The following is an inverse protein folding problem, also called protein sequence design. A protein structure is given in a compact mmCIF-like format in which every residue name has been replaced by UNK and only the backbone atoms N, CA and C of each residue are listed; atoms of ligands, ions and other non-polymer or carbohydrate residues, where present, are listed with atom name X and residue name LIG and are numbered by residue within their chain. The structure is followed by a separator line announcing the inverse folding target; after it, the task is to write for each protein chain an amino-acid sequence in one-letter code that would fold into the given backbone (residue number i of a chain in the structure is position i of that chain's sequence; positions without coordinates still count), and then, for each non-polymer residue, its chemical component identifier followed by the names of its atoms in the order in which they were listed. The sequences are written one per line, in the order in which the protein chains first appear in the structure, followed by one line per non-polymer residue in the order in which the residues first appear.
data_IF_928457933659
#
_entry.id   IF_928457933659
#
_cell.length_a   1.000
_cell.length_b   1.000
_cell.length_c   1.000
_cell.angle_alpha   90.00
_cell.angle_beta   90.00
_cell.angle_gamma   90.00
#
_symmetry.space_group_name_H-M   'P 1'
#
loop_
_entity.id
_entity.type
_entity.pdbx_description
1 polymer ?
#
# COMPACT_ATOMS: atom_id res chain seq x y z
N UNK A 1 3.05 16.34 -6.83
CA UNK A 1 3.11 16.37 -5.24
C UNK A 1 4.51 16.18 -4.91
N UNK A 2 5.26 15.72 -5.43
CA UNK A 2 6.29 16.04 -5.52
C UNK A 2 7.39 17.61 -5.41
N UNK A 3 6.57 18.30 -6.59
CA UNK A 3 7.26 19.75 -7.14
C UNK A 3 6.59 20.87 -6.06
N UNK A 4 5.39 20.32 -5.36
CA UNK A 4 4.69 21.48 -4.74
C UNK A 4 5.40 21.15 -3.25
N UNK A 5 6.42 20.24 -2.93
CA UNK A 5 6.83 20.08 -1.72
C UNK A 5 8.47 20.93 -1.65
N UNK A 6 8.88 21.00 -2.85
CA UNK A 6 9.81 22.23 -3.48
C UNK A 6 9.94 23.42 -3.12
N UNK A 7 8.55 23.83 -3.83
CA UNK A 7 7.72 25.31 -4.00
C UNK A 7 7.61 25.92 -2.43
N UNK A 8 7.03 25.41 -1.51
CA UNK A 8 6.42 25.45 -0.40
C UNK A 8 7.62 25.85 1.05
N UNK A 9 8.82 26.20 0.13
CA UNK A 9 10.15 26.03 1.13
C UNK A 9 10.40 27.95 1.34
N UNK A 10 9.95 28.47 0.46
CA UNK A 10 10.37 29.91 0.49
C UNK A 10 9.59 31.12 0.59
N UNK A 11 8.27 30.41 1.22
CA UNK A 11 6.87 32.00 1.02
C UNK A 11 7.14 31.55 2.87
N UNK A 12 7.76 32.23 3.84
CA UNK A 12 7.60 32.05 5.39
C UNK A 12 8.45 32.50 5.80
N UNK A 13 8.94 34.14 5.95
CA UNK A 13 9.28 35.02 6.74
C UNK A 13 8.49 35.91 7.20
N UNK A 14 7.80 36.51 8.25
CA UNK A 14 7.70 37.82 8.94
C UNK A 14 7.14 38.01 9.61
N UNK A 15 7.08 38.29 10.90
CA UNK A 15 6.55 38.80 11.97
C UNK A 15 6.02 38.31 13.28
N UNK A 16 6.01 38.31 14.55
CA UNK A 16 5.43 38.67 15.63
C UNK A 16 5.41 38.05 16.88
N UNK A 17 6.47 38.96 17.87
CA UNK A 17 6.94 38.59 18.95
C UNK A 17 5.30 38.57 19.85
N UNK A 18 5.04 37.93 20.75
CA UNK A 18 4.15 38.00 21.16
C UNK A 18 4.80 37.08 23.24
N UNK A 19 5.19 37.64 23.85
CA UNK A 19 5.49 37.09 25.01
C UNK A 19 4.19 36.92 25.86
N UNK A 20 3.53 36.25 26.52
CA UNK A 20 3.21 36.16 28.00
C UNK A 20 3.09 34.84 29.12
N UNK A 21 3.72 35.54 29.74
CA UNK A 21 3.95 34.38 31.00
C UNK A 21 2.58 34.36 31.72
N UNK A 22 2.88 33.45 32.72
CA UNK A 22 1.63 33.04 33.84
C UNK A 22 1.22 31.64 34.02
N UNK A 23 0.91 31.09 34.73
CA UNK A 23 1.46 30.80 35.98
C UNK A 23 1.20 29.26 36.80
N UNK A 24 2.04 29.09 37.42
CA UNK A 24 2.53 27.39 38.37
C UNK A 24 1.04 27.47 39.37
N UNK A 25 0.30 27.10 39.28
CA UNK A 25 -0.30 26.29 40.53
C UNK A 25 -0.24 25.12 41.04
N UNK A 26 1.02 24.49 42.11
CA UNK A 26 0.63 23.10 42.54
C UNK A 26 -0.15 22.79 43.07
N UNK A 27 -1.36 21.52 43.12
CA UNK A 27 -2.03 20.82 44.15
C UNK A 27 -1.44 19.34 44.35
N UNK A 28 -1.03 19.46 45.47
CA UNK A 28 -0.26 18.02 45.79
C UNK A 28 -1.24 17.44 47.13
N UNK A 29 -1.44 15.75 46.78
CA UNK A 29 -1.44 15.24 47.85
C UNK A 29 -3.28 15.10 48.25
N UNK A 30 -3.93 13.92 47.66
CA UNK A 30 -4.46 12.75 48.88
C UNK A 30 -5.20 12.05 48.43
N UNK A 31 -5.01 10.26 48.46
CA UNK A 31 -5.67 10.03 48.99
C UNK A 31 -5.03 8.28 48.20
N UNK A 32 -4.04 7.88 49.36
CA UNK A 32 -4.13 6.35 49.65
C UNK A 32 -4.62 5.91 50.44
N UNK A 33 -5.87 4.79 51.04
CA UNK A 33 -6.41 4.25 51.90
C UNK A 33 -7.65 4.21 51.37
N UNK A 34 -7.72 2.65 50.30
CA UNK A 34 -9.34 1.89 50.58
C UNK A 34 -8.94 1.02 49.89
N UNK A 35 -8.37 -0.16 50.10
CA UNK A 35 -8.83 -1.51 49.14
C UNK A 35 -7.92 -2.87 50.14
N UNK A 36 -7.76 -2.86 51.26
CA UNK A 36 -7.55 -4.44 52.28
C UNK A 36 -8.72 -4.73 53.00
N UNK A 37 -9.81 -4.80 52.63
CA UNK A 37 -10.62 -5.35 53.62
C UNK A 37 -11.63 -6.40 52.67
N UNK A 38 -11.60 -7.18 52.07
CA UNK A 38 -12.60 -8.27 51.32
C UNK A 38 -12.19 -9.56 51.14
N UNK A 39 -11.23 -10.06 51.69
CA UNK A 39 -10.69 -11.84 51.33
C UNK A 39 -11.08 -12.46 52.73
N UNK A 40 -12.08 -12.78 53.38
CA UNK A 40 -12.14 -13.91 54.47
C UNK A 40 -13.42 -14.36 54.75
N UNK A 41 -14.51 -14.90 54.17
CA UNK A 41 -15.32 -15.59 54.19
C UNK A 41 -16.25 -16.82 53.18
N UNK A 42 -15.59 -17.96 53.36
CA UNK A 42 -16.38 -18.91 52.61
C UNK A 42 -15.37 -20.48 52.69
N UNK A 43 -15.30 -21.25 53.59
CA UNK A 43 -15.24 -22.38 53.55
C UNK A 43 -16.29 -22.74 54.37
N UNK A 44 -17.36 -23.45 53.58
CA UNK A 44 -18.33 -24.19 53.87
C UNK A 44 -18.03 -25.31 53.54
N UNK A 45 -17.58 -26.26 54.15
CA UNK A 45 -17.57 -28.13 53.87
C UNK A 45 -19.24 -28.44 53.82
N UNK A 46 -19.69 -29.09 52.42
CA UNK A 46 -20.43 -29.76 52.44
C UNK A 46 -20.74 -31.28 53.10
N UNK A 47 -21.88 -31.70 53.75
CA UNK A 47 -21.74 -32.88 53.98
C UNK A 47 -21.82 -33.71 52.76
N UNK A 48 -21.49 -35.20 52.79
CA UNK A 48 -22.40 -35.80 51.83
C UNK A 48 -23.91 -36.27 51.72
N UNK A 49 -24.32 -36.01 50.77
CA UNK A 49 -25.83 -36.46 50.23
C UNK A 49 -25.72 -38.31 50.09
N UNK A 50 -26.96 -38.17 51.10
CA UNK A 50 -26.76 -40.35 50.41
C UNK A 50 -27.09 -40.63 49.33
N UNK A 51 -26.54 -41.90 49.10
CA UNK A 51 -26.61 -42.30 47.88
C UNK A 51 -28.09 -42.93 47.45
N UNK A 52 -28.39 -43.13 45.86
CA UNK A 52 -29.96 -43.16 45.71
C UNK A 52 -29.57 -44.32 45.15
N UNK A 53 -30.79 -45.30 45.05
CA UNK A 53 -30.45 -46.64 44.08
C UNK A 53 -30.09 -46.22 42.37
N UNK A 54 -29.32 -47.10 42.16
CA UNK A 54 -28.68 -47.25 40.87
C UNK A 54 -30.21 -48.06 39.93
N UNK A 55 -30.82 -47.17 39.21
CA UNK A 55 -31.45 -47.80 38.30
C UNK A 55 -31.12 -48.36 36.88
N UNK A 56 -30.49 -49.32 36.40
CA UNK A 56 -30.46 -49.71 34.89
C UNK A 56 -31.42 -49.43 34.29
N UNK A 57 -30.23 -48.57 33.09
CA UNK A 57 -31.14 -47.88 32.14
C UNK A 57 -31.61 -49.24 31.21
N UNK A 58 -32.73 -49.02 30.28
CA UNK A 58 -33.23 -49.74 29.56
C UNK A 58 -32.11 -49.84 28.31
N UNK A 59 -32.10 -51.19 27.63
CA UNK A 59 -31.45 -52.00 26.50
C UNK A 59 -31.89 -50.34 25.58
N UNK A 60 -30.82 -50.13 24.51
CA UNK A 60 -31.04 -49.45 23.48
C UNK A 60 -32.03 -50.26 22.39
N UNK A 61 -32.69 -49.94 21.84
CA UNK A 61 -33.35 -50.78 20.73
C UNK A 61 -32.49 -50.56 19.22
N UNK A 62 -32.74 -51.48 18.50
CA UNK A 62 -31.97 -51.00 17.44
C UNK A 62 -32.32 -49.70 16.92
N UNK A 63 -30.35 -49.65 16.55
CA UNK A 63 -30.39 -47.84 15.86
C UNK A 63 -30.97 -47.99 14.51
N UNK A 64 -31.84 -47.30 13.87
CA UNK A 64 -32.54 -46.81 12.90
C UNK A 64 -31.02 -46.74 11.56
N UNK A 65 -31.15 -47.10 10.73
CA UNK A 65 -29.89 -46.99 9.87
C UNK A 65 -30.44 -45.35 9.29
N UNK A 66 -29.50 -44.86 9.46
CA UNK A 66 -29.51 -43.05 8.90
C UNK A 66 -29.24 -42.88 7.82
N UNK A 67 -30.10 -43.25 6.43
CA UNK A 67 -29.89 -43.03 5.22
C UNK A 67 -29.04 -42.02 5.25
N UNK A 68 -28.10 -41.58 4.75
CA UNK A 68 -27.04 -40.59 4.38
C UNK A 68 -27.53 -39.81 3.10
N UNK A 69 -27.99 -38.35 3.83
CA UNK A 69 -28.53 -37.86 2.39
C UNK A 69 -27.32 -37.78 1.34
N UNK A 70 -28.37 -37.82 -0.16
CA UNK A 70 -27.44 -37.70 -1.80
C UNK A 70 -26.50 -36.74 -1.45
N UNK A 71 -25.11 -36.32 -1.45
CA UNK A 71 -24.50 -34.88 -1.53
C UNK A 71 -25.05 -34.03 -2.07
N UNK A 72 -25.43 -32.88 -1.77
CA UNK A 72 -25.75 -31.93 -2.51
C UNK A 72 -24.71 -31.57 -3.54
N UNK A 73 -25.47 -31.34 -5.06
CA UNK A 73 -24.68 -31.13 -6.33
C UNK A 73 -23.48 -29.84 -5.63
N UNK A 74 -22.27 -30.22 -5.84
CA UNK A 74 -21.45 -28.83 -6.06
C UNK A 74 -22.10 -27.92 -6.37
N UNK A 75 -21.69 -26.70 -6.07
CA UNK A 75 -22.24 -25.26 -7.16
C UNK A 75 -21.21 -25.06 -7.88
N UNK A 76 -21.65 -24.89 -9.07
CA UNK A 76 -20.55 -24.89 -10.29
C UNK A 76 -19.68 -24.00 -9.94
N UNK A 77 -18.41 -23.95 -10.37
CA UNK A 77 -17.22 -23.63 -9.96
C UNK A 77 -17.71 -21.98 -11.13
N UNK A 78 -17.04 -21.18 -10.68
CA UNK A 78 -17.68 -19.42 -11.47
C UNK A 78 -16.62 -19.92 -12.57
N UNK A 79 -17.47 -19.48 -13.80
CA UNK A 79 -16.53 -19.61 -15.07
C UNK A 79 -15.28 -19.03 -14.62
N UNK A 80 -14.12 -19.68 -14.89
CA UNK A 80 -12.66 -19.04 -14.77
C UNK A 80 -11.98 -17.66 -15.35
N UNK A 81 -11.23 -17.35 -15.29
CA UNK A 81 -10.87 -15.77 -15.72
C UNK A 81 -11.05 -15.54 -17.08
N UNK A 82 -11.57 -14.71 -18.25
CA UNK A 82 -11.39 -14.91 -19.25
C UNK A 82 -10.13 -15.10 -19.51
N UNK A 83 -9.65 -15.82 -21.07
CA UNK A 83 -8.47 -16.04 -21.78
C UNK A 83 -8.04 -14.57 -21.84
N UNK A 84 -6.87 -13.86 -21.56
CA UNK A 84 -6.57 -12.91 -22.35
C UNK A 84 -5.58 -13.12 -23.16
N UNK A 85 -6.04 -11.81 -24.10
CA UNK A 85 -5.11 -12.13 -25.69
C UNK A 85 -3.83 -12.29 -25.36
N UNK A 86 -2.88 -12.71 -26.31
CA UNK A 86 -1.42 -13.21 -26.28
C UNK A 86 -0.63 -11.72 -25.58
N UNK A 87 -1.18 -10.61 -26.26
CA UNK A 87 -0.15 -9.25 -26.26
C UNK A 87 -0.39 -8.59 -24.63
N UNK A 88 -1.21 -9.14 -23.64
CA UNK A 88 -1.19 -9.83 -22.10
C UNK A 88 0.24 -9.98 -21.59
N UNK A 89 0.02 -11.55 -22.07
CA UNK A 89 1.26 -12.39 -21.71
C UNK A 89 2.72 -12.00 -22.16
N UNK A 90 2.80 -11.03 -23.31
CA UNK A 90 3.83 -10.35 -23.72
C UNK A 90 4.47 -9.47 -22.90
N UNK A 91 3.54 -8.19 -22.39
CA UNK A 91 3.47 -7.02 -21.39
C UNK A 91 4.06 -8.08 -20.28
N UNK A 92 3.09 -8.50 -19.60
CA UNK A 92 3.58 -9.40 -18.27
C UNK A 92 4.97 -10.04 -18.15
N UNK A 93 5.56 -10.71 -19.45
CA UNK A 93 7.10 -11.06 -19.51
C UNK A 93 7.90 -10.25 -20.14
N UNK A 94 7.67 -8.91 -20.32
CA UNK A 94 8.28 -7.93 -20.49
C UNK A 94 8.35 -7.10 -19.35
N UNK A 95 7.50 -7.22 -18.74
CA UNK A 95 7.43 -5.99 -17.08
C UNK A 95 8.30 -7.14 -16.01
N UNK A 96 8.13 -8.75 -16.35
CA UNK A 96 8.97 -9.85 -15.63
C UNK A 96 10.24 -9.66 -15.59
N UNK A 97 10.71 -9.70 -17.02
CA UNK A 97 11.80 -9.14 -17.28
C UNK A 97 12.55 -7.84 -16.92
N UNK A 98 12.06 -6.50 -16.90
CA UNK A 98 12.39 -5.25 -16.17
C UNK A 98 13.58 -5.78 -14.48
N UNK A 99 12.14 -6.34 -14.07
CA UNK A 99 12.75 -6.53 -12.45
C UNK A 99 13.73 -7.64 -12.66
N UNK A 100 13.42 -9.08 -13.07
CA UNK A 100 14.74 -9.76 -13.10
C UNK A 100 15.82 -9.51 -14.32
N UNK A 101 16.18 -8.98 -15.28
CA UNK A 101 17.24 -8.34 -15.60
C UNK A 101 17.77 -6.90 -14.93
N UNK A 102 17.14 -6.36 -14.37
CA UNK A 102 17.72 -4.76 -14.02
C UNK A 102 18.03 -4.90 -12.67
N UNK A 103 17.50 -5.46 -11.69
CA UNK A 103 17.83 -5.83 -10.72
C UNK A 103 19.03 -5.91 -9.73
N UNK A 104 20.23 -5.29 -9.14
CA UNK A 104 21.61 -6.22 -8.97
C UNK A 104 21.48 -7.33 -8.04
N UNK A 105 22.05 -8.20 -8.80
CA UNK A 105 22.80 -9.43 -8.27
C UNK A 105 23.25 -9.78 -6.91
N UNK A 106 24.00 -8.62 -6.53
CA UNK A 106 24.73 -8.51 -5.46
C UNK A 106 23.89 -8.41 -4.22
N UNK A 107 22.77 -7.59 -4.46
CA UNK A 107 22.34 -6.59 -3.37
C UNK A 107 20.63 -6.79 -3.67
N UNK A 108 20.37 -7.28 -4.53
CA UNK A 108 18.70 -7.11 -5.04
C UNK A 108 18.76 -5.94 -4.57
N UNK A 109 18.81 -4.63 -5.13
CA UNK A 109 18.51 -3.57 -5.59
C UNK A 109 17.56 -3.25 -6.44
N UNK A 110 16.57 -2.47 -7.12
CA UNK A 110 16.04 -2.59 -8.61
C UNK A 110 15.63 -0.87 -8.86
N UNK A 111 16.28 -0.46 -9.67
CA UNK A 111 16.51 0.74 -10.70
C UNK A 111 15.18 1.30 -10.48
N UNK A 112 14.96 2.89 -10.28
CA UNK A 112 14.00 3.42 -10.32
C UNK A 112 13.55 3.66 -11.34
N UNK A 113 14.04 3.56 -12.70
CA UNK A 113 13.66 3.60 -14.06
C UNK A 113 14.83 2.87 -15.28
N UNK A 114 14.34 2.83 -16.22
CA UNK A 114 15.16 2.08 -17.58
C UNK A 114 15.15 2.96 -18.54
N UNK A 115 15.96 2.67 -19.72
CA UNK A 115 16.80 2.33 -19.86
C UNK A 115 18.33 2.81 -18.96
N UNK A 116 18.00 4.49 -18.74
CA UNK A 116 18.92 4.95 -17.65
C UNK A 116 18.61 4.46 -15.89
N UNK A 117 19.77 4.25 -15.54
CA UNK A 117 19.76 3.69 -13.66
C UNK A 117 20.53 4.69 -12.67
N UNK A 118 20.07 5.44 -12.49
CA UNK A 118 20.81 6.68 -11.70
C UNK A 118 20.88 6.21 -10.06
N UNK A 119 19.70 5.55 -9.35
CA UNK A 119 19.57 5.02 -8.26
C UNK A 119 18.69 3.70 -8.44
N UNK A 120 18.67 3.32 -7.15
CA UNK A 120 17.62 2.47 -6.37
C UNK A 120 16.20 3.13 -5.82
N UNK A 121 14.90 2.43 -6.20
CA UNK A 121 14.01 2.82 -6.05
C UNK A 121 13.65 1.92 -4.71
N UNK A 122 12.91 2.44 -3.23
CA UNK A 122 13.05 1.19 -2.77
C UNK A 122 11.34 0.60 -2.87
N UNK A 123 10.06 1.54 -3.09
CA UNK A 123 8.99 0.97 -4.31
C UNK A 123 9.69 -0.37 -5.21
N UNK A 124 10.46 0.04 -6.15
CA UNK A 124 10.73 -0.87 -7.13
C UNK A 124 11.33 -2.19 -6.36
N UNK A 125 11.67 -2.31 -5.37
CA UNK A 125 12.28 -3.55 -4.65
C UNK A 125 11.20 -4.12 -4.22
N UNK A 126 10.16 -3.41 -3.60
CA UNK A 126 9.04 -4.45 -3.45
C UNK A 126 8.19 -4.56 -4.47
N UNK A 127 8.10 -4.33 -5.82
CA UNK A 127 7.41 -4.68 -6.58
C UNK A 127 8.46 -6.17 -7.11
N UNK A 128 9.81 -5.69 -7.14
CA UNK A 128 10.40 -6.89 -7.66
C UNK A 128 10.51 -7.99 -7.05
N UNK A 129 10.22 -8.24 -5.59
CA UNK A 129 9.86 -9.36 -4.86
C UNK A 129 8.48 -9.76 -4.98
N UNK A 130 7.77 -8.93 -5.47
CA UNK A 130 6.45 -9.40 -6.32
C UNK A 130 6.22 -9.79 -7.07
N UNK A 131 7.46 -9.75 -8.23
CA UNK A 131 7.54 -10.62 -9.80
C UNK A 131 8.14 -11.64 -9.41
N UNK A 132 8.82 -11.79 -8.62
CA UNK A 132 9.29 -13.44 -8.59
C UNK A 132 8.55 -14.16 -8.53
N UNK A 133 7.81 -13.90 -7.79
CA UNK A 133 6.73 -15.27 -7.81
C UNK A 133 6.42 -15.45 -9.38
N UNK A 134 5.38 -14.68 -9.69
CA UNK A 134 4.82 -14.46 -11.05
C UNK A 134 5.38 -14.88 -11.96
N UNK A 135 6.91 -15.40 -12.04
CA UNK A 135 7.96 -15.28 -13.34
C UNK A 135 8.28 -17.21 -12.60
N UNK A 136 7.71 -17.66 -11.69
CA UNK A 136 7.83 -19.30 -10.74
C UNK A 136 6.96 -19.58 -11.67
N UNK A 137 5.50 -18.75 -11.06
CA UNK A 137 4.04 -19.21 -11.70
C UNK A 137 4.14 -19.43 -13.11
N UNK A 138 4.80 -18.69 -13.89
CA UNK A 138 4.44 -18.46 -15.33
C UNK A 138 5.75 -19.67 -16.01
N UNK A 139 6.53 -19.84 -14.97
CA UNK A 139 7.52 -20.87 -16.30
C UNK A 139 8.75 -20.19 -16.26
N UNK A 140 9.02 -19.02 -16.20
CA UNK A 140 10.24 -17.99 -16.52
C UNK A 140 11.79 -18.16 -15.95
N UNK A 141 11.23 -18.30 -14.93
CA UNK A 141 12.46 -18.28 -14.12
C UNK A 141 11.93 -19.74 -12.65
N UNK A 142 13.02 -20.71 -12.40
CA UNK A 142 12.97 -21.69 -11.48
C UNK A 142 12.39 -21.09 -10.32
N UNK A 143 11.63 -21.93 -9.57
CA UNK A 143 11.72 -21.35 -7.77
C UNK A 143 13.32 -21.39 -7.16
N UNK A 144 13.82 -22.42 -7.16
CA UNK A 144 15.17 -21.92 -6.85
C UNK A 144 15.75 -20.76 -7.49
N UNK A 145 15.89 -20.22 -8.43
CA UNK A 145 16.60 -18.84 -8.79
C UNK A 145 15.83 -17.87 -8.33
N UNK A 146 14.38 -17.91 -8.24
CA UNK A 146 13.55 -17.00 -7.70
C UNK A 146 14.09 -16.86 -6.11
N UNK A 147 13.87 -17.76 -4.92
CA UNK A 147 14.53 -18.10 -3.67
C UNK A 147 15.77 -17.36 -3.81
N UNK A 148 16.73 -17.59 -4.46
CA UNK A 148 18.04 -17.49 -4.38
C UNK A 148 18.17 -15.70 -4.60
N UNK A 149 17.67 -15.44 -5.73
CA UNK A 149 17.48 -13.39 -6.01
C UNK A 149 16.56 -13.09 -4.87
N UNK A 150 15.36 -13.25 -4.13
CA UNK A 150 14.70 -13.07 -3.19
C UNK A 150 15.54 -13.26 -1.50
N UNK A 151 16.31 -14.34 -1.20
CA UNK A 151 17.30 -13.91 -0.12
C UNK A 151 18.30 -13.24 -0.23
N UNK A 152 18.70 -13.14 -1.58
CA UNK A 152 19.78 -11.92 -1.62
C UNK A 152 19.37 -10.27 -1.51
N UNK A 153 18.09 -10.02 -1.75
CA UNK A 153 17.19 -8.98 -1.38
C UNK A 153 17.40 -8.75 0.30
N UNK A 154 16.46 -9.78 0.43
CA UNK A 154 15.84 -9.82 2.01
C UNK A 154 16.85 -9.81 3.18
N UNK A 155 18.29 -10.47 2.55
CA UNK A 155 19.42 -10.30 3.65
C UNK A 155 20.27 -8.60 3.68
N UNK A 156 19.93 -8.19 2.31
CA UNK A 156 20.46 -7.02 2.21
C UNK A 156 19.86 -6.04 2.92
N UNK A 157 18.29 -5.64 3.16
CA UNK A 157 17.33 -5.37 4.21
C UNK A 157 17.24 -5.48 5.12
N UNK A 158 17.69 -6.82 5.71
CA UNK A 158 17.40 -6.65 7.23
C UNK A 158 19.17 -6.32 7.89
N UNK A 159 20.08 -6.61 7.23
CA UNK A 159 21.29 -6.20 7.24
C UNK A 159 21.96 -4.34 7.30
N UNK A 160 20.91 -3.49 6.58
CA UNK A 160 20.74 -2.49 6.02
C UNK A 160 21.01 -1.91 7.66
N UNK A 161 22.34 -0.70 6.72
CA UNK A 161 22.76 0.04 8.10
C UNK A 161 21.92 1.52 8.20
N UNK A 162 20.81 1.00 9.29
CA UNK A 162 20.16 2.08 10.37
C UNK A 162 20.97 3.27 10.62
N UNK A 163 20.30 4.44 11.24
CA UNK A 163 20.34 5.51 11.75
C UNK A 163 20.27 7.01 11.88
N UNK A 164 20.16 7.48 12.40
CA UNK A 164 20.15 9.18 12.47
C UNK A 164 20.86 10.18 11.33
N UNK A 165 22.36 9.48 11.11
CA UNK A 165 23.12 10.21 9.99
C UNK A 165 22.59 10.31 8.65
N UNK A 166 23.24 11.58 8.20
CA UNK A 166 22.80 12.02 6.98
C UNK A 166 23.17 10.83 5.82
N UNK A 167 24.52 10.67 6.07
CA UNK A 167 25.58 9.43 5.32
C UNK A 167 25.97 8.09 5.69
N UNK A 168 25.70 6.86 4.54
CA UNK A 168 26.49 5.97 5.27
C UNK A 168 25.23 4.99 5.86
N UNK A 169 23.94 5.34 5.95
CA UNK A 169 22.90 4.81 5.92
C UNK A 169 22.14 4.58 4.83
N UNK A 170 21.41 3.52 5.00
CA UNK A 170 19.95 2.82 3.64
C UNK A 170 18.76 3.29 4.55
N UNK A 171 18.35 3.82 6.00
CA UNK A 171 17.36 4.13 6.52
C UNK A 171 17.49 4.64 8.11
N UNK A 172 16.49 4.82 8.20
CA UNK A 172 16.43 5.15 10.18
C UNK A 172 14.85 4.47 10.49
N UNK A 173 14.90 4.07 11.95
CA UNK A 173 13.81 3.57 13.00
C UNK A 173 13.15 2.33 11.83
N UNK A 174 13.54 1.53 10.97
CA UNK A 174 13.54 0.34 10.01
C UNK A 174 12.77 1.27 8.84
N UNK A 175 12.30 2.55 8.63
CA UNK A 175 12.31 3.28 7.35
C UNK A 175 13.54 3.18 6.81
N UNK A 176 13.37 2.93 5.28
CA UNK A 176 14.12 3.49 3.97
C UNK A 176 14.27 4.64 3.89
N UNK A 177 15.03 5.44 3.27
CA UNK A 177 15.31 6.33 2.35
C UNK A 177 14.55 6.06 0.80
N UNK A 178 13.64 7.02 0.21
CA UNK A 178 13.18 6.50 -1.02
C UNK A 178 14.00 6.64 -1.98
N UNK A 179 15.55 6.59 -2.23
CA UNK A 179 16.30 6.19 -3.06
C UNK A 179 17.70 6.21 -2.33
N UNK A 180 18.36 4.70 -3.22
CA UNK A 180 19.31 4.54 -2.90
C UNK A 180 20.67 3.98 -3.86
N UNK A 181 21.75 4.62 -3.70
CA UNK A 181 22.99 4.02 -4.47
C UNK A 181 23.11 2.50 -4.63
N UNK A 182 22.78 2.01 -6.02
CA UNK A 182 22.65 0.75 -6.85
C UNK A 182 23.50 -0.21 -6.07
N UNK A 183 25.17 0.52 -5.91
CA UNK A 183 26.45 -0.12 -5.27
C UNK A 183 26.64 0.00 -4.21
N UNK A 184 26.36 0.60 -2.74
CA UNK A 184 26.37 0.62 -1.82
C UNK A 184 25.09 0.50 -1.04
N UNK A 185 23.64 0.97 -1.52
CA UNK A 185 22.01 0.65 -0.83
C UNK A 185 22.74 1.95 0.12
N UNK A 186 23.24 2.60 0.06
CA UNK A 186 23.10 4.21 1.11
C UNK A 186 22.28 5.44 0.31
N UNK A 187 21.57 6.19 1.78
CA UNK A 187 21.01 7.22 0.55
C UNK A 187 21.63 7.54 -0.30
N UNK A 188 20.57 7.93 -1.57
CA UNK A 188 21.64 8.34 -2.65
C UNK A 188 22.23 10.04 -2.56
N UNK A 189 21.50 10.59 -2.29
CA UNK A 189 21.65 12.51 -1.89
C UNK A 189 20.89 12.89 -0.79
N UNK A 190 21.44 13.95 -0.32
CA UNK A 190 20.85 15.17 0.74
C UNK A 190 19.17 15.29 0.21
N UNK A 191 19.10 15.19 -0.93
CA UNK A 191 17.55 15.85 -1.37
C UNK A 191 16.80 14.63 -1.23
N UNK A 192 16.99 13.02 -0.85
CA UNK A 192 16.07 12.37 -0.46
C UNK A 192 15.72 11.87 0.68
N UNK A 193 14.61 12.14 0.64
CA UNK A 193 13.85 11.85 2.21
C UNK A 193 13.65 10.27 2.33
N UNK A 194 13.94 9.86 3.41
CA UNK A 194 13.25 8.77 4.28
C UNK A 194 11.89 8.78 3.91
N UNK A 195 11.48 8.04 2.95
CA UNK A 195 10.05 7.60 3.22
C UNK A 195 9.09 7.19 3.42
N UNK A 196 7.80 7.28 4.31
CA UNK A 196 7.04 6.44 4.94
C UNK A 196 6.51 5.44 3.82
N UNK A 197 5.79 6.14 2.45
CA UNK A 197 4.67 5.46 1.30
C UNK A 197 5.75 4.05 0.90
N UNK A 198 6.83 4.81 0.28
CA UNK A 198 8.38 3.92 -0.43
C UNK A 198 8.56 2.42 0.38
N UNK A 199 8.38 3.10 1.71
CA UNK A 199 8.73 1.74 2.95
C UNK A 199 7.19 1.27 2.84
N UNK A 200 6.56 0.90 2.93
CA UNK A 200 4.91 0.65 3.06
C UNK A 200 5.05 -0.23 1.70
N UNK A 201 5.40 0.34 0.32
CA UNK A 201 5.28 -0.80 -0.95
C UNK A 201 6.70 -1.55 -0.81
N UNK A 202 7.78 -1.23 -0.49
CA UNK A 202 8.88 -2.24 -0.04
C UNK A 202 8.07 -3.64 0.93
N UNK A 203 7.62 -3.00 1.90
CA UNK A 203 6.84 -4.14 2.67
C UNK A 203 6.26 -4.98 2.13
N UNK A 204 5.25 -4.10 1.58
CA UNK A 204 4.45 -5.16 0.92
C UNK A 204 4.80 -6.26 0.39
N UNK A 205 5.56 -5.90 -0.85
CA UNK A 205 6.66 -6.67 -1.02
C UNK A 205 7.37 -7.81 -0.47
N UNK A 206 7.28 -7.43 0.78
CA UNK A 206 8.99 -8.53 1.61
C UNK A 206 7.35 -9.53 2.40
N UNK A 207 6.27 -8.77 2.19
CA UNK A 207 5.20 -10.06 3.10
C UNK A 207 4.67 -11.07 2.07
N UNK A 208 4.33 -10.22 0.91
CA UNK A 208 4.42 -10.64 -0.07
C UNK A 208 5.27 -12.29 -0.52
N UNK A 209 6.55 -11.71 -0.64
CA UNK A 209 7.35 -13.03 -0.57
C UNK A 209 6.94 -14.07 0.69
N UNK A 210 6.94 -13.44 2.33
CA UNK A 210 6.86 -13.96 3.30
C UNK A 210 5.62 -15.36 2.98
N UNK A 211 4.41 -14.77 2.37
CA UNK A 211 3.11 -15.53 2.28
C UNK A 211 3.47 -16.62 1.25
N UNK A 212 4.27 -16.43 0.07
CA UNK A 212 4.57 -17.24 -0.97
C UNK A 212 5.11 -18.19 -0.76
N UNK A 213 6.78 -18.21 -0.40
CA UNK A 213 7.36 -19.60 0.02
C UNK A 213 7.51 -20.03 1.02
N UNK A 214 6.30 -20.92 1.37
CA UNK A 214 5.60 -22.25 2.11
C UNK A 214 6.60 -23.00 2.37
N UNK A 215 7.42 -23.41 1.65
CA UNK A 215 7.78 -24.80 2.06
C UNK A 215 8.87 -25.06 2.99
N UNK A 216 9.13 -25.93 3.28
CA UNK A 216 10.32 -26.52 4.31
C UNK A 216 11.50 -26.65 4.14
N UNK A 217 11.97 -26.20 2.27
CA UNK A 217 13.67 -25.81 2.04
C UNK A 217 13.91 -24.32 3.37
N UNK A 218 15.49 -25.40 3.94
CA UNK A 218 15.87 -23.96 4.53
C UNK A 218 15.88 -22.66 4.47
N UNK A 219 16.11 -22.11 2.86
CA UNK A 219 16.30 -20.85 2.06
C UNK A 219 14.73 -20.42 2.39
N UNK A 220 13.55 -21.44 2.19
CA UNK A 220 12.50 -20.31 1.99
C UNK A 220 11.84 -20.43 3.68
N UNK A 221 12.35 -21.13 4.71
CA UNK A 221 12.13 -20.96 6.20
C UNK A 221 12.84 -19.35 6.46
N UNK A 222 14.15 -19.30 5.90
CA UNK A 222 14.86 -17.83 5.89
C UNK A 222 14.71 -16.50 5.17
N UNK A 223 13.61 -17.13 3.91
CA UNK A 223 12.93 -16.03 3.80
C UNK A 223 12.11 -15.49 4.59
N UNK A 224 11.08 -16.46 5.33
CA UNK A 224 10.27 -15.95 5.87
C UNK A 224 10.46 -15.48 7.84
N UNK A 225 11.43 -15.96 8.06
CA UNK A 225 12.30 -15.41 9.25
C UNK A 225 12.84 -14.14 8.89
N UNK A 226 13.58 -13.18 7.86
CA UNK A 226 14.27 -12.59 7.06
C UNK A 226 12.77 -11.43 7.16
N UNK A 227 11.48 -12.27 6.51
CA UNK A 227 10.72 -10.92 6.09
C UNK A 227 9.99 -10.38 7.40
N UNK A 228 9.74 -11.40 8.88
CA UNK A 228 8.96 -10.79 9.59
C UNK A 228 9.91 -10.15 10.50
N UNK A 229 11.11 -10.26 10.73
CA UNK A 229 12.16 -9.87 10.99
C UNK A 229 12.30 -7.83 10.61
N UNK A 230 12.13 -7.67 9.15
CA UNK A 230 12.59 -6.43 8.72
C UNK A 230 10.72 -5.70 8.39
N UNK A 231 10.19 -6.49 8.99
CA UNK A 231 8.59 -5.46 9.20
C UNK A 231 8.45 -5.65 10.45
N UNK A 232 8.82 -5.91 11.49
CA UNK A 232 8.74 -5.55 12.99
C UNK A 232 9.69 -4.92 13.39
N UNK A 233 10.91 -4.28 12.79
CA UNK A 233 11.47 -3.56 13.72
C UNK A 233 10.87 -2.10 12.68
N UNK A 234 10.04 -2.02 12.56
CA UNK A 234 9.55 -0.59 11.70
C UNK A 234 8.72 0.30 12.92
N UNK A 235 9.66 1.36 13.46
CA UNK A 235 8.75 2.03 14.63
C UNK A 235 7.23 3.05 14.19
N UNK A 236 6.44 2.98 13.28
CA UNK A 236 5.30 3.56 12.88
C UNK A 236 4.99 4.38 13.71
N UNK A 237 4.98 4.42 14.99
CA UNK A 237 4.85 5.67 16.28
C UNK A 237 5.69 7.28 15.81
N UNK A 238 6.91 7.01 15.02
CA UNK A 238 8.23 7.55 15.02
C UNK A 238 7.52 8.72 14.07
N UNK A 239 6.94 8.06 13.13
CA UNK A 239 6.83 8.87 12.26
C UNK A 239 5.22 9.53 12.64
N UNK A 240 4.34 9.36 13.60
CA UNK A 240 3.77 9.94 13.96
C UNK A 240 3.71 11.77 14.61
N UNK A 241 4.59 12.69 13.71
CA UNK A 241 4.94 13.73 14.55
C UNK A 241 3.46 14.89 14.85
N UNK A 242 2.51 14.57 14.24
CA UNK A 242 1.23 15.03 14.96
C UNK A 242 0.37 13.59 14.90
N UNK A 243 0.11 13.08 16.13
CA UNK A 243 -0.68 12.31 16.25
C UNK A 243 -2.15 12.41 15.82
N UNK A 244 -3.06 11.62 15.44
CA UNK A 244 -2.60 10.54 15.07
C UNK A 244 -2.00 9.98 13.37
N UNK A 245 -1.49 11.19 12.72
CA UNK A 245 -1.33 10.82 11.12
C UNK A 245 -0.09 11.19 11.28
N UNK A 246 0.17 9.66 10.26
CA UNK A 246 1.77 9.50 9.76
C UNK A 246 2.08 10.23 8.79
N UNK A 247 3.61 10.86 8.94
CA UNK A 247 4.23 11.74 8.21
C UNK A 247 4.54 11.27 6.68
N UNK A 248 4.93 11.81 5.50
CA UNK A 248 5.25 11.50 4.63
C UNK A 248 6.75 11.03 4.60
N UNK A 249 6.99 11.57 5.36
CA UNK A 249 8.87 11.58 5.77
C UNK A 249 9.67 12.03 6.09
N UNK A 250 10.67 11.87 6.75
CA UNK A 250 11.97 12.41 6.98
C UNK A 250 13.06 12.84 6.62
N UNK A 251 13.85 14.16 6.78
CA UNK A 251 15.16 14.21 6.80
C UNK A 251 16.09 14.25 7.84
N UNK A 252 17.45 13.72 7.49
CA UNK A 252 18.25 13.92 8.72
C UNK A 252 19.00 15.30 8.81
N UNK A 253 18.86 15.97 7.98
CA UNK A 253 19.20 17.37 7.94
C UNK A 253 18.05 18.42 8.65
N UNK A 254 16.81 18.31 8.67
CA UNK A 254 15.78 19.01 8.36
C UNK A 254 14.85 18.65 9.59
N UNK A 255 14.39 17.32 9.77
CA UNK A 255 13.52 17.02 10.40
C UNK A 255 12.29 16.30 9.83
N UNK A 256 11.21 15.76 10.06
CA UNK A 256 9.69 15.80 9.93
C UNK A 256 8.97 16.69 8.06
N UNK A 257 9.34 15.94 7.22
CA UNK A 257 8.15 16.41 6.24
C UNK A 257 6.75 17.39 6.56
N UNK A 258 6.62 18.47 6.41
CA UNK A 258 5.75 19.59 6.41
C UNK A 258 3.97 18.52 6.83
N UNK A 259 4.16 17.49 5.60
CA UNK A 259 2.94 17.07 4.89
C UNK A 259 2.60 15.65 5.99
N UNK A 260 1.43 15.45 6.05
CA UNK A 260 1.15 14.13 6.43
C UNK A 260 0.58 13.85 5.53
N UNK A 261 0.07 11.82 5.57
CA UNK A 261 -0.73 11.38 5.03
C UNK A 261 -2.00 11.55 5.27
N UNK A 262 -2.92 12.21 4.46
CA UNK A 262 -4.74 12.13 5.00
C UNK A 262 -5.52 11.75 3.32
N UNK A 263 -6.62 11.14 3.88
CA UNK A 263 -7.26 11.45 2.56
C UNK A 263 -6.96 9.92 1.53
N UNK A 264 -7.70 9.54 0.88
CA UNK A 264 -7.81 8.40 -0.16
C UNK A 264 -6.76 8.73 -1.02
N UNK A 265 -5.63 7.86 -1.04
CA UNK A 265 -4.86 7.66 -1.57
C UNK A 265 -3.97 6.26 -1.94
N UNK A 266 -2.37 6.24 -2.23
CA UNK A 266 -1.68 5.24 -2.15
C UNK A 266 -0.76 4.84 -0.77
N UNK A 267 -1.02 5.87 0.14
CA UNK A 267 -0.89 5.56 1.57
C UNK A 267 -1.86 4.79 2.33
N UNK A 268 -2.97 4.39 1.96
CA UNK A 268 -4.06 3.51 2.37
C UNK A 268 -2.99 2.71 2.60
N UNK A 269 -1.94 1.75 2.42
CA UNK A 269 -1.12 0.82 2.41
C UNK A 269 -0.36 0.93 3.83
N UNK A 270 0.13 2.49 4.26
CA UNK A 270 0.72 2.89 5.30
C UNK A 270 0.06 2.72 6.26
N UNK A 271 -1.38 3.04 6.27
CA UNK A 271 -1.89 2.83 7.79
C UNK A 271 -2.33 1.51 8.07
N UNK A 272 -2.47 0.48 6.55
CA UNK A 272 -2.44 -0.77 7.36
C UNK A 272 -1.59 -1.66 7.57
N UNK A 273 0.20 -1.62 6.84
CA UNK A 273 0.42 -1.94 7.94
C UNK A 273 0.80 -1.27 9.15
N UNK A 274 0.58 0.05 9.09
CA UNK A 274 0.72 0.44 10.82
C UNK A 274 -0.07 0.17 11.50
N UNK A 275 -1.59 0.08 11.44
CA UNK A 275 -2.41 -0.75 12.13
C UNK A 275 -2.02 -2.47 12.81
N UNK A 276 -1.53 -3.00 11.17
CA UNK A 276 -1.33 -4.37 11.66
C UNK A 276 0.08 -4.59 12.38
N UNK A 277 0.99 -4.12 12.13
CA UNK A 277 2.06 -3.96 13.18
C UNK A 277 2.63 -5.03 14.47
N UNK A 278 3.17 -5.93 14.36
CA UNK A 278 2.68 -7.08 15.99
C UNK A 278 3.79 -5.88 16.78
N UNK A 279 4.94 -4.90 16.43
CA UNK A 279 5.57 -4.80 17.64
C UNK A 279 5.52 -3.56 17.76
N UNK A 280 4.92 -2.43 16.90
CA UNK A 280 5.10 -1.01 16.90
C UNK A 280 4.01 -0.30 16.14
N UNK A 281 2.35 -1.13 16.53
CA UNK A 281 1.25 -0.25 15.72
C UNK A 281 1.17 1.09 16.26
N UNK A 282 0.49 1.53 15.15
CA UNK A 282 -0.67 2.79 15.92
C UNK A 282 -1.78 2.72 16.51
N UNK A 283 -2.56 3.61 17.03
CA UNK A 283 -4.27 3.29 17.49
C UNK A 283 -4.84 3.68 16.81
N UNK A 284 -6.39 3.00 16.51
CA UNK A 284 -6.78 2.80 15.08
C UNK A 284 -7.82 4.57 14.77
N UNK A 285 -7.48 5.15 16.11
CA UNK A 285 -8.17 6.92 15.49
C UNK A 285 -7.04 7.08 14.39
N UNK A 286 -5.57 6.62 13.60
CA UNK A 286 -5.11 6.56 12.94
C UNK A 286 -6.06 6.55 11.76
N UNK A 287 -6.99 5.24 11.52
CA UNK A 287 -7.86 5.33 10.23
C UNK A 287 -8.76 6.38 10.46
N UNK A 288 -9.15 6.12 11.17
CA UNK A 288 -10.33 7.37 11.26
C UNK A 288 -10.15 8.98 11.32
N UNK A 289 -8.68 9.59 11.05
CA UNK A 289 -8.51 10.68 10.99
C UNK A 289 -7.75 10.56 9.46
N UNK A 290 -7.14 9.74 8.83
CA UNK A 290 -7.08 9.52 7.77
C UNK A 290 -8.62 9.77 6.99
N UNK A 291 -9.58 8.94 7.12
CA UNK A 291 -10.69 8.85 6.28
C UNK A 291 -11.33 10.34 6.02
N UNK A 292 -11.00 11.23 7.26
CA UNK A 292 -11.89 12.35 7.78
C UNK A 292 -12.00 13.35 6.46
N UNK A 293 -11.19 13.18 5.50
CA UNK A 293 -11.68 13.90 3.98
C UNK A 293 -12.56 13.30 3.27
N UNK A 294 -12.77 11.83 3.37
CA UNK A 294 -13.29 11.10 2.26
C UNK A 294 -14.70 11.99 2.00
N UNK A 295 -15.16 12.13 2.64
CA UNK A 295 -16.64 13.08 2.33
C UNK A 295 -16.34 14.28 1.43
N UNK A 296 -15.28 15.09 1.39
CA UNK A 296 -14.92 16.05 0.58
C UNK A 296 -14.26 15.44 -1.01
N UNK A 297 -14.19 14.31 -0.78
CA UNK A 297 -13.91 13.79 -2.29
C UNK A 297 -14.34 12.72 -2.66
N UNK A 298 -15.96 12.25 -2.10
CA UNK A 298 -16.52 11.36 -2.38
C UNK A 298 -17.43 12.57 -3.70
N UNK A 299 -18.25 11.79 -4.64
CA UNK A 299 -18.92 12.50 -5.51
C UNK A 299 -18.62 12.06 -6.94
N UNK A 300 -19.80 12.37 -7.74
CA UNK A 300 -19.65 12.16 -9.14
C UNK A 300 -18.53 12.63 -10.40
N UNK A 301 -18.02 11.82 -10.69
CA UNK A 301 -17.37 12.70 -11.58
C UNK A 301 -17.10 11.50 -12.84
N UNK A 302 -17.38 12.26 -14.15
CA UNK A 302 -17.48 11.57 -15.44
C UNK A 302 -18.63 10.03 -15.01
N UNK A 303 -19.63 10.58 -15.01
CA UNK A 303 -21.03 9.93 -14.82
C UNK A 303 -20.26 8.40 -13.66
N UNK A 304 -19.59 8.24 -12.63
CA UNK A 304 -19.25 7.11 -12.02
C UNK A 304 -19.59 8.21 -9.97
N UNK A 305 -20.19 7.65 -9.37
CA UNK A 305 -20.17 8.37 -8.12
C UNK A 305 -19.26 7.30 -7.16
N UNK A 306 -17.74 8.03 -6.88
CA UNK A 306 -16.81 7.26 -6.36
C UNK A 306 -16.28 8.11 -5.06
N UNK A 307 -15.11 7.03 -4.54
CA UNK A 307 -14.23 7.91 -4.00
C UNK A 307 -13.02 8.76 -4.95
N UNK A 308 -12.56 9.82 -4.97
CA UNK A 308 -11.99 10.34 -5.83
C UNK A 308 -10.49 10.36 -5.56
N UNK A 309 -9.68 10.06 -6.61
CA UNK A 309 -8.30 10.64 -6.26
C UNK A 309 -7.72 10.82 -7.49
N UNK A 310 -7.01 11.55 -8.08
CA UNK A 310 -6.56 12.12 -9.55
C UNK A 310 -5.65 11.59 -9.87
N UNK A 311 -4.31 11.20 -10.09
CA UNK A 311 -3.55 10.38 -10.52
C UNK A 311 -3.83 8.40 -10.05
N UNK A 312 -4.12 8.07 -11.25
CA UNK A 312 -4.61 6.44 -10.91
C UNK A 312 -4.20 5.52 -10.44
N UNK A 313 -2.83 5.75 -10.07
CA UNK A 313 -1.75 4.97 -9.50
C UNK A 313 -2.96 4.67 -8.14
N UNK A 314 -3.52 5.75 -7.01
CA UNK A 314 -3.47 5.39 -5.62
C UNK A 314 -4.76 4.85 -5.73
N UNK A 315 -5.38 4.09 -6.83
CA UNK A 315 -6.27 3.33 -7.17
C UNK A 315 -5.94 1.87 -7.28
N UNK A 316 -4.90 1.94 -7.87
CA UNK A 316 -3.82 0.27 -7.95
C UNK A 316 -3.25 -0.16 -7.23
N UNK A 317 -1.92 0.33 -6.54
CA UNK A 317 -1.06 -0.09 -6.02
C UNK A 317 -1.53 -0.61 -4.74
N UNK A 318 -2.66 -0.32 -3.79
CA UNK A 318 -3.04 -1.53 -2.51
C UNK A 318 -3.35 -2.87 -2.79
N UNK A 319 -4.10 -2.70 -3.79
CA UNK A 319 -4.51 -3.41 -4.87
C UNK A 319 -3.94 -4.95 -5.30
N UNK A 320 -2.32 -4.30 -5.61
CA UNK A 320 -1.72 -5.27 -5.86
C UNK A 320 -1.51 -6.53 -4.89
N UNK A 321 -1.66 -6.13 -3.92
CA UNK A 321 -1.79 -6.97 -2.59
C UNK A 321 -2.94 -7.70 -1.90
N UNK A 322 -3.48 -6.70 -1.53
CA UNK A 322 -4.66 -6.71 -1.20
C UNK A 322 -5.81 -6.96 -1.99
N UNK A 323 -6.91 -8.09 -1.32
CA UNK A 323 -8.16 -8.41 -2.69
C UNK A 323 -8.78 -7.77 -2.00
N UNK A 324 -9.44 -6.33 -2.20
CA UNK A 324 -10.27 -5.70 -1.41
C UNK A 324 -12.12 -5.97 -1.82
N UNK A 325 -12.14 -7.06 -2.46
CA UNK A 325 -13.67 -7.32 -2.58
C UNK A 325 -14.20 -8.03 -1.31
N UNK A 326 -15.03 -7.08 -1.45
CA UNK A 326 -16.14 -7.39 -0.47
C UNK A 326 -15.51 -6.78 1.41
N UNK A 327 -14.11 -6.31 0.85
CA UNK A 327 -13.46 -5.13 2.14
C UNK A 327 -13.99 -4.00 2.50
N UNK A 328 -14.46 -3.43 3.34
CA UNK A 328 -15.18 -2.79 3.50
C UNK A 328 -15.20 -2.00 4.63
N UNK A 329 -14.37 -0.82 5.02
CA UNK A 329 -14.72 0.15 6.19
C UNK A 329 -16.33 0.71 6.58
N UNK A 330 -16.19 1.45 7.98
CA UNK A 330 -17.58 2.13 8.39
C UNK A 330 -17.91 2.94 6.57
N UNK A 331 -17.20 3.78 6.15
CA UNK A 331 -17.55 4.77 5.25
C UNK A 331 -17.88 4.27 3.81
N UNK A 332 -16.91 3.17 3.31
CA UNK A 332 -17.33 2.36 2.48
C UNK A 332 -18.54 1.79 2.65
N UNK A 333 -19.02 0.76 3.44
CA UNK A 333 -20.07 0.30 3.96
C UNK A 333 -21.59 1.64 3.96
N UNK A 334 -21.08 2.17 4.71
CA UNK A 334 -22.41 3.98 4.40
C UNK A 334 -22.16 3.54 3.27
N UNK A 335 -21.21 3.58 1.73
CA UNK A 335 -21.67 4.14 0.56
C UNK A 335 -22.25 2.68 -0.35
N UNK A 336 -22.81 2.04 0.39
CA UNK A 336 -22.96 0.92 -0.14
C UNK A 336 -21.56 -0.28 -1.27
N UNK A 337 -20.49 0.28 -1.41
CA UNK A 337 -19.36 -0.26 -2.23
C UNK A 337 -18.30 -0.47 -1.72
N UNK A 338 -17.42 -1.54 -2.35
CA UNK A 338 -16.04 -1.62 -1.61
C UNK A 338 -15.40 -1.13 -2.12
N UNK A 339 -13.65 -1.10 -1.69
CA UNK A 339 -12.88 -0.90 -2.04
C UNK A 339 -12.32 -0.88 -3.72
N UNK A 340 -13.06 -2.18 -4.09
CA UNK A 340 -12.96 -2.29 -4.98
C UNK A 340 -13.20 -2.02 -6.60
N UNK A 341 -14.80 -1.90 -6.56
CA UNK A 341 -15.84 -1.32 -7.04
C UNK A 341 -15.30 -0.15 -7.13
N UNK A 342 -14.89 0.85 -5.74
CA UNK A 342 -14.77 2.32 -5.84
C UNK A 342 -13.46 2.51 -7.00
N UNK A 343 -12.16 1.67 -7.09
CA UNK A 343 -11.18 1.52 -8.31
C UNK A 343 -12.16 1.15 -9.36
N UNK A 344 -12.53 0.23 -9.91
CA UNK A 344 -13.72 0.10 -10.76
C UNK A 344 -13.98 1.44 -11.59
N UNK A 345 -15.00 1.95 -10.36
CA UNK A 345 -15.43 3.23 -11.20
C UNK A 345 -14.66 4.15 -11.45
N UNK A 346 -13.48 4.44 -10.62
CA UNK A 346 -12.71 5.51 -11.11
C UNK A 346 -11.43 5.32 -12.49
N UNK A 347 -11.54 3.67 -12.93
CA UNK A 347 -10.85 3.52 -14.15
C UNK A 347 -12.41 3.98 -15.30
N UNK A 348 -13.37 3.45 -15.13
CA UNK A 348 -14.56 4.20 -16.02
C UNK A 348 -14.31 5.66 -16.55
N UNK A 349 -14.33 6.52 -15.43
CA UNK A 349 -14.26 7.74 -15.15
C UNK A 349 -13.09 8.61 -15.87
N UNK A 350 -12.02 7.46 -15.57
CA UNK A 350 -10.50 8.25 -16.56
C UNK A 350 -10.80 7.86 -17.83
N UNK A 351 -11.21 6.65 -17.97
CA UNK A 351 -12.10 6.62 -19.44
C UNK A 351 -12.80 7.35 -20.04
N UNK A 352 -13.85 7.57 -19.45
CA UNK A 352 -14.96 8.86 -19.89
C UNK A 352 -14.34 10.32 -19.99
N UNK A 353 -13.17 10.40 -19.12
CA UNK A 353 -12.47 11.94 -19.17
C UNK A 353 -11.87 11.75 -20.71
N UNK A 354 -11.11 10.86 -21.40
CA UNK A 354 -10.56 10.98 -22.59
C UNK A 354 -11.54 11.19 -23.60
N UNK A 355 -12.71 9.97 -23.17
CA UNK A 355 -13.59 10.54 -24.56
C UNK A 355 -14.72 12.21 -24.55
N UNK A 356 -14.56 12.88 -23.31
CA UNK A 356 -15.03 13.70 -23.14
C UNK A 356 -13.97 15.01 -24.12
N UNK A 357 -13.05 14.39 -23.60
CA UNK A 357 -11.87 15.06 -24.05
C UNK A 357 -11.88 16.74 -23.02
N UNK A 358 -11.73 17.15 -22.50
CA UNK A 358 -12.37 18.91 -21.83
C UNK A 358 -11.12 19.64 -22.61
N UNK A 359 -10.09 18.84 -22.71
CA UNK A 359 -8.36 19.67 -22.84
C UNK A 359 -8.29 19.54 -24.42
N UNK A 360 -9.20 18.66 -25.20
CA UNK A 360 -8.93 19.13 -26.81
C UNK A 360 -7.78 18.15 -27.21
N UNK A 361 -6.84 17.38 -26.22
CA UNK A 361 -5.52 16.98 -26.45
C UNK A 361 -6.11 15.86 -27.78
N UNK A 362 -5.02 15.59 -28.71
CA UNK A 362 -5.38 14.63 -30.05
C UNK A 362 -5.18 13.53 -29.77
N UNK A 363 -5.72 12.92 -30.20
CA UNK A 363 -6.03 11.04 -30.14
C UNK A 363 -6.55 10.65 -28.73
N UNK A 364 -6.99 11.22 -27.61
CA UNK A 364 -7.80 11.36 -26.18
C UNK A 364 -9.13 10.55 -27.17
N UNK A 365 -9.78 9.23 -25.96
CA UNK A 365 -10.60 8.73 -26.65
C UNK A 365 -10.97 7.55 -25.75
N UNK A 366 -12.02 6.83 -26.46
CA UNK A 366 -12.06 5.29 -26.30
C UNK A 366 -11.31 4.04 -25.79
N UNK A 367 -10.23 4.50 -26.44
CA UNK A 367 -9.15 3.39 -26.56
C UNK A 367 -7.77 3.98 -25.82
N UNK A 368 -7.70 5.73 -25.93
CA UNK A 368 -6.38 6.26 -25.87
C UNK A 368 -6.93 7.06 -24.63
N UNK A 369 -6.26 6.64 -23.34
CA UNK A 369 -6.97 7.02 -22.20
C UNK A 369 -5.38 6.63 -20.83
N UNK A 370 -5.58 7.52 -19.88
CA UNK A 370 -4.71 7.21 -18.56
C UNK A 370 -3.76 8.03 -18.30
N UNK A 371 -4.10 8.21 -17.55
CA UNK A 371 -3.64 9.71 -16.45
C UNK A 371 -3.11 9.43 -14.94
N UNK A 372 -1.88 8.92 -14.96
CA UNK A 372 -1.10 8.84 -13.26
C UNK A 372 0.26 9.68 -13.38
N UNK A 373 0.97 9.30 -12.36
CA UNK A 373 2.44 10.05 -12.02
C UNK A 373 3.48 9.10 -13.35
N UNK A 374 3.83 10.03 -14.06
CA UNK A 374 4.73 9.14 -15.00
C UNK A 374 5.89 10.74 -15.81
N UNK A 375 6.98 10.37 -16.57
CA UNK A 375 7.71 11.35 -16.88
C UNK A 375 6.89 12.19 -18.47
N UNK A 376 7.32 13.31 -18.56
CA UNK A 376 6.54 13.98 -19.55
C UNK A 376 7.49 14.49 -20.46
N UNK A 377 7.72 15.04 -21.20
CA UNK A 377 8.10 15.37 -22.15
C UNK A 377 9.14 16.57 -21.98
N UNK A 378 9.19 17.45 -20.49
CA UNK A 378 9.58 18.80 -20.63
C UNK A 378 8.76 19.56 -19.83
N UNK A 379 9.19 20.40 -18.84
CA UNK A 379 8.56 21.52 -18.16
C UNK A 379 8.68 23.07 -18.90
N UNK A 380 8.00 23.03 -19.64
CA UNK A 380 7.60 24.19 -20.42
C UNK A 380 6.08 24.79 -20.67
N UNK A 381 6.09 25.28 -21.13
CA UNK A 381 4.54 25.98 -20.99
C UNK A 381 4.21 26.74 -22.81
N UNK A 382 3.69 25.88 -23.66
CA UNK A 382 3.62 26.48 -24.95
C UNK A 382 2.14 26.66 -24.86
N UNK A 383 1.39 27.23 -26.14
CA UNK A 383 0.38 27.43 -27.21
C UNK A 383 0.26 25.82 -27.77
N UNK A 384 -1.33 25.72 -27.31
CA UNK A 384 -1.91 24.65 -28.19
C UNK A 384 -3.19 25.10 -27.85
N UNK A 385 -3.88 24.61 -29.34
CA UNK A 385 -5.26 24.95 -30.08
C UNK A 385 -5.64 26.20 -28.98
N UNK A 386 -4.86 27.53 -29.49
CA UNK A 386 -5.10 28.91 -29.54
C UNK A 386 -4.91 28.94 -27.53
N UNK A 387 -4.97 27.88 -26.67
CA UNK A 387 -4.52 28.37 -25.19
C UNK A 387 -2.99 27.95 -24.71
N UNK A 388 -2.85 28.83 -23.77
CA UNK A 388 -1.15 28.22 -23.07
C UNK A 388 -1.40 27.49 -22.31
N UNK A 389 -0.65 26.10 -22.80
CA UNK A 389 -0.72 24.98 -21.51
C UNK A 389 0.72 24.68 -20.92
N UNK A 390 0.42 24.45 -19.41
CA UNK A 390 1.73 24.06 -19.08
C UNK A 390 2.19 22.24 -19.34
N UNK A 391 3.21 22.02 -19.54
CA UNK A 391 4.04 20.98 -19.84
C UNK A 391 4.87 20.50 -18.66
N UNK A 392 5.16 19.10 -18.10
CA UNK A 392 6.21 18.93 -17.06
C UNK A 392 6.58 17.51 -17.79
N UNK A 393 7.98 17.55 -16.81
CA UNK A 393 9.01 16.02 -16.99
C UNK A 393 8.10 15.54 -16.37
N UNK A 394 8.54 14.65 -15.18
CA UNK A 394 7.72 13.98 -14.31
C UNK A 394 6.68 15.10 -13.24
N UNK A 395 5.28 14.00 -13.93
CA UNK A 395 4.20 15.09 -12.41
C UNK A 395 3.22 13.63 -12.26
N UNK A 396 2.65 14.34 -11.25
CA UNK A 396 1.25 13.03 -10.90
C UNK A 396 -0.07 13.77 -11.74
N UNK A 397 0.08 13.44 -12.84
CA UNK A 397 -1.34 13.59 -13.73
C UNK A 397 -2.53 12.64 -13.18
N UNK A 398 -4.01 13.42 -13.62
CA UNK A 398 -4.47 12.50 -13.02
C UNK A 398 -6.29 13.55 -13.44
N UNK A 399 -7.04 13.24 -13.41
CA UNK A 399 -8.29 13.11 -13.42
C UNK A 399 -9.54 12.97 -12.59
N UNK A 400 -9.73 13.88 -11.48
CA UNK A 400 -11.05 13.72 -11.25
C UNK A 400 -11.46 14.80 -10.40
N UNK A 401 -12.26 14.72 -9.09
CA UNK A 401 -13.25 15.79 -8.22
C UNK A 401 -11.70 16.63 -7.75
N UNK A 402 -10.59 16.41 -7.61
CA UNK A 402 -9.43 17.12 -7.15
C UNK A 402 -8.09 16.68 -7.58
N UNK A 403 -7.25 17.45 -7.72
CA UNK A 403 -5.86 16.64 -7.93
C UNK A 403 -5.89 16.80 -9.63
N UNK A 404 -6.63 16.86 -10.36
CA UNK A 404 -6.48 17.18 -11.84
C UNK A 404 -5.50 17.36 -12.25
N UNK A 405 -4.89 16.93 -12.98
CA UNK A 405 -3.34 17.59 -14.30
C UNK A 405 -3.15 16.85 -15.27
N UNK A 406 -3.18 17.51 -16.19
CA UNK A 406 -3.38 16.97 -17.61
C UNK A 406 -2.82 17.70 -18.57
N UNK A 407 -1.79 17.34 -19.43
CA UNK A 407 -0.78 18.36 -19.76
C UNK A 407 -0.80 16.91 -21.31
N UNK A 408 -1.85 16.29 -21.64
CA UNK A 408 -1.43 15.52 -22.52
C UNK A 408 -0.68 14.32 -22.83
N UNK A 409 -0.16 14.15 -21.88
CA UNK A 409 0.66 12.43 -22.01
C UNK A 409 0.26 11.88 -20.85
N UNK A 410 -0.37 10.37 -21.81
CA UNK A 410 -0.95 9.00 -21.48
C UNK A 410 0.53 8.41 -21.17
N UNK A 411 -0.28 7.59 -19.85
CA UNK A 411 0.48 6.51 -18.76
C UNK A 411 0.31 4.83 -19.75
N UNK A 412 -0.01 4.65 -20.81
CA UNK A 412 -0.17 2.85 -20.63
C UNK A 412 -0.35 2.60 -19.48
N UNK A 413 0.45 2.68 -18.43
CA UNK A 413 0.58 1.29 -16.84
C UNK A 413 -0.81 1.92 -16.44
N UNK A 414 -1.33 3.04 -16.74
CA UNK A 414 -2.53 3.30 -15.56
C UNK A 414 -3.50 2.80 -16.72
N UNK A 415 -3.39 2.18 -17.93
CA UNK A 415 -4.81 1.73 -18.20
C UNK A 415 -4.22 0.28 -18.12
N UNK A 416 -3.49 -0.49 -18.69
CA UNK A 416 -3.22 -1.92 -18.23
C UNK A 416 -3.08 -2.12 -16.87
N UNK A 417 -2.45 -1.29 -16.01
CA UNK A 417 -2.86 -2.04 -14.71
C UNK A 417 -4.41 -1.72 -13.97
N UNK A 418 -4.96 -1.36 -14.92
CA UNK A 418 -6.28 -1.79 -14.20
C UNK A 418 -7.12 -2.98 -14.88
N UNK A 419 -6.67 -3.62 -15.44
CA UNK A 419 -7.06 -5.30 -16.24
C UNK A 419 -7.65 -5.97 -15.20
N UNK A 420 -7.53 -5.77 -13.36
CA UNK A 420 -8.31 -6.78 -12.61
C UNK A 420 -9.77 -5.84 -12.23
N UNK A 421 -9.88 -4.46 -12.29
CA UNK A 421 -11.07 -3.86 -12.40
C UNK A 421 -12.31 -4.39 -13.52
N UNK A 422 -11.98 -3.62 -14.78
CA UNK A 422 -11.87 -3.03 -15.81
C UNK A 422 -11.66 -3.75 -17.29
N UNK A 423 -11.83 -5.74 -17.42
CA UNK A 423 -11.20 -5.85 -18.25
C UNK A 423 -11.26 -5.52 -19.91
N UNK A 424 -12.72 -5.11 -19.81
CA UNK A 424 -13.71 -5.03 -21.06
C UNK A 424 -13.47 -3.88 -21.94
N UNK A 425 -13.34 -2.77 -20.84
CA UNK A 425 -12.07 -1.41 -21.50
C UNK A 425 -10.91 -1.29 -21.51
N UNK A 426 -9.99 -2.18 -20.88
CA UNK A 426 -8.42 -2.20 -20.70
C UNK A 426 -8.15 -3.15 -21.80
N UNK A 427 -8.49 -4.05 -22.20
CA UNK A 427 -8.51 -4.85 -22.84
C UNK A 427 -8.07 -4.25 -24.53
N UNK A 428 -9.14 -3.48 -24.90
CA UNK A 428 -9.01 -2.44 -26.18
C UNK A 428 -8.17 -1.37 -25.94
N UNK A 429 -8.12 -0.68 -24.96
CA UNK A 429 -6.80 -0.01 -24.90
C UNK A 429 -5.89 -0.14 -24.58
N UNK A 430 -5.41 -1.40 -24.45
CA UNK A 430 -3.79 -2.24 -24.15
C UNK A 430 -3.51 -2.32 -25.62
N UNK A 431 -4.25 -2.75 -26.57
CA UNK A 431 -4.01 -3.38 -27.63
C UNK A 431 -3.68 -2.02 -28.71
N UNK A 432 -4.69 -0.48 -28.74
CA UNK A 432 -4.47 0.55 -29.39
C UNK A 432 -3.20 1.23 -29.00
N UNK A 433 -2.61 1.00 -27.34
CA UNK A 433 -1.83 2.05 -26.78
C UNK A 433 -0.73 1.26 -27.23
#
# INVERSE_FOLDING_TARGET
MQERLIVAGEEGRRTGRGEMQVGRRSWSRALALAGLLLLLAACRQQAPEPEQPVVEPPRPGPIPQVVEPEPEPRPEEPPGPPELPPLFRDIERRTFQFFWDTTNEVNGLTPDRFPSRPFASIASVGFSLTAYPIGIENGWVSRTQAVDRTLTTLRFLANAKMGPQARGRSGHKGFFYHFLDMQTGERYDSWVELSSVDTGLLLMGVLFAQSYYTGDDPREVEIRELADRIYRRVEWPWLQRRPPLISMGWYPERGFIAHDWKGYNEAMLVYILALGSPTHPVGPEAWEVWTQTYERDWGVFQGQEYLSFGPHFGHQYTHVWIDFRGIRDEYMAMRGIDYFENSRRATYAQRAYAIENPMKWDDYGENVWGLTASDGPQRTTQQFKGEQREFRHYSARGAGLSDAFDDGTIAPTAAVGSIAFAPEIVIPATQEL
#
